data_IF_811596001652
#
_entry.id   IF_811596001652
#
_cell.length_a   1.000
_cell.length_b   1.000
_cell.length_c   1.000
_cell.angle_alpha   90.00
_cell.angle_beta   90.00
_cell.angle_gamma   90.00
#
_symmetry.space_group_name_H-M   'P 1'
#
loop_
_entity.id
_entity.type
_entity.pdbx_description
1 polymer ?
#
# COMPACT_ATOMS: atom_id res chain seq x y z
N UNK A 1 -5.43 -0.39 -15.07
CA UNK A 1 -4.31 -0.45 -14.35
C UNK A 1 -4.09 -2.09 -14.06
N UNK A 2 -3.17 -2.58 -14.44
CA UNK A 2 -3.68 -4.15 -14.01
C UNK A 2 -2.84 -4.75 -12.65
N UNK A 3 -3.34 -5.39 -11.67
CA UNK A 3 -2.48 -5.58 -10.67
C UNK A 3 -1.30 -6.06 -10.06
N UNK A 4 -0.68 -6.08 -11.48
CA UNK A 4 1.10 -6.36 -12.15
C UNK A 4 1.98 -4.79 -11.86
N UNK A 5 0.59 -4.22 -12.98
CA UNK A 5 1.51 -2.69 -12.97
C UNK A 5 1.46 -2.11 -11.88
N UNK A 6 0.21 -1.69 -11.33
CA UNK A 6 -0.33 -1.50 -9.33
C UNK A 6 1.07 -1.76 -8.96
N UNK A 7 1.13 -2.97 -8.60
CA UNK A 7 2.88 -3.61 -7.78
C UNK A 7 4.00 -3.21 -8.06
N UNK A 8 4.24 -3.07 -9.68
CA UNK A 8 5.46 -2.18 -9.91
C UNK A 8 5.58 -0.69 -9.58
N UNK A 9 4.34 -0.04 -9.66
CA UNK A 9 4.43 1.32 -9.90
C UNK A 9 4.51 1.75 -8.08
N UNK A 10 4.05 0.77 -6.78
CA UNK A 10 3.83 0.92 -5.85
C UNK A 10 4.70 0.24 -5.24
N UNK A 11 6.30 -0.38 -6.10
CA UNK A 11 7.33 -0.68 -5.81
C UNK A 11 8.48 0.23 -6.15
N UNK A 12 8.34 1.02 -7.42
CA UNK A 12 8.82 2.61 -7.38
C UNK A 12 8.45 3.70 -6.25
N UNK A 13 7.18 3.52 -6.18
CA UNK A 13 7.22 4.85 -4.88
C UNK A 13 7.48 4.85 -3.65
N UNK A 14 7.61 3.51 -3.70
CA UNK A 14 8.50 2.92 -2.00
C UNK A 14 10.15 3.25 -1.89
N UNK A 15 10.23 3.46 -3.40
CA UNK A 15 11.79 3.75 -3.60
C UNK A 15 12.17 4.68 -3.48
N UNK A 16 11.62 5.79 -3.76
CA UNK A 16 11.44 6.76 -4.00
C UNK A 16 10.85 7.35 -2.12
N UNK A 17 10.58 6.46 -1.61
CA UNK A 17 10.38 7.05 -0.09
C UNK A 17 8.94 7.77 -0.29
N UNK A 18 8.00 7.53 -1.00
CA UNK A 18 6.71 8.07 -1.43
C UNK A 18 6.12 7.43 -0.37
N UNK A 19 5.03 7.86 0.65
CA UNK A 19 4.13 7.41 2.02
C UNK A 19 3.39 6.84 1.49
N UNK A 20 2.81 5.47 2.12
CA UNK A 20 1.99 4.55 1.49
C UNK A 20 0.34 5.46 1.97
N UNK A 21 0.41 6.34 2.30
CA UNK A 21 -0.67 7.42 2.49
C UNK A 21 -1.23 8.25 1.27
N UNK A 22 -0.17 8.44 0.47
CA UNK A 22 -0.04 8.95 -0.68
C UNK A 22 -0.24 7.77 -2.11
N UNK A 23 0.93 6.82 -1.77
CA UNK A 23 0.69 5.39 -2.99
C UNK A 23 -0.57 4.97 -3.13
N UNK A 24 -0.98 4.64 -2.15
CA UNK A 24 -2.23 3.71 -1.73
C UNK A 24 -3.20 4.13 -2.44
N UNK A 25 -3.78 5.56 -1.75
CA UNK A 25 -4.87 6.09 -2.68
C UNK A 25 -4.61 6.58 -4.03
N UNK A 26 -3.87 6.91 -4.92
CA UNK A 26 -3.24 6.92 -5.86
C UNK A 26 -3.40 5.74 -6.90
N UNK A 27 -2.96 4.73 -6.41
CA UNK A 27 -2.43 3.55 -7.24
C UNK A 27 -4.49 2.98 -7.21
N UNK A 28 -5.36 3.24 -6.39
CA UNK A 28 -6.81 2.72 -6.22
C UNK A 28 -7.09 3.86 -7.24
N UNK A 29 -7.16 4.97 -7.06
CA UNK A 29 -7.80 6.15 -7.91
C UNK A 29 -7.76 5.90 -9.29
N UNK A 30 -6.78 5.15 -9.73
CA UNK A 30 -6.23 4.91 -11.08
C UNK A 30 -7.16 3.23 -11.69
N UNK A 31 -7.12 2.73 -10.55
CA UNK A 31 -7.78 1.20 -10.89
C UNK A 31 -9.43 1.72 -10.84
N UNK A 32 -10.01 3.11 -10.91
CA UNK A 32 -11.43 3.01 -10.54
C UNK A 32 -11.72 2.96 -8.96
N UNK A 33 -11.36 2.91 -8.22
CA UNK A 33 -11.58 2.28 -7.04
C UNK A 33 -11.26 3.56 -6.09
N UNK A 34 -12.26 3.89 -4.66
CA UNK A 34 -11.89 4.52 -3.85
C UNK A 34 -11.27 3.97 -2.82
N UNK A 35 -11.24 4.98 -1.97
CA UNK A 35 -10.79 4.67 -0.43
C UNK A 35 -11.92 4.01 0.41
N UNK A 36 -12.92 4.52 0.61
CA UNK A 36 -14.35 4.09 1.14
C UNK A 36 -14.67 3.53 0.32
N UNK A 37 -14.86 2.96 -0.45
CA UNK A 37 -15.43 1.66 -1.11
C UNK A 37 -14.59 0.44 -0.91
N UNK A 38 -13.11 0.23 -0.97
CA UNK A 38 -12.01 -0.15 -0.57
C UNK A 38 -12.12 -0.38 1.23
N UNK A 39 -12.39 0.12 1.81
CA UNK A 39 -12.54 0.49 3.36
C UNK A 39 -13.90 -0.84 3.71
N UNK A 40 -14.82 -0.33 2.82
CA UNK A 40 -15.92 -0.87 3.13
C UNK A 40 -15.72 -2.30 2.69
N UNK A 41 -15.20 -2.45 1.65
CA UNK A 41 -14.72 -4.13 1.47
C UNK A 41 -14.09 -4.30 2.21
N UNK A 42 -13.23 -3.91 3.14
CA UNK A 42 -12.56 -4.59 4.02
C UNK A 42 -13.10 -4.66 5.24
N UNK A 43 -14.65 -4.39 5.75
CA UNK A 43 -15.07 -4.37 6.56
C UNK A 43 -14.70 -3.35 7.39
N UNK A 44 -13.97 -2.54 7.40
CA UNK A 44 -13.31 -1.28 7.87
C UNK A 44 -13.77 0.03 7.82
N UNK A 45 -13.85 1.08 9.09
CA UNK A 45 -14.00 2.16 9.00
C UNK A 45 -12.85 3.25 8.20
N UNK A 46 -13.52 3.58 7.22
CA UNK A 46 -12.21 5.21 6.49
C UNK A 46 -10.98 5.46 6.99
N UNK A 47 -11.26 5.48 8.47
CA UNK A 47 -10.39 6.34 9.63
C UNK A 47 -9.25 5.25 10.08
N UNK A 48 -9.55 3.86 10.01
CA UNK A 48 -8.78 3.20 10.41
C UNK A 48 -7.72 2.77 9.06
N UNK A 49 -8.51 2.71 8.31
CA UNK A 49 -7.71 2.53 6.92
C UNK A 49 -6.58 3.86 6.70
N UNK A 50 -6.41 5.06 7.50
CA UNK A 50 -6.13 6.09 7.03
C UNK A 50 -4.76 5.88 8.07
N UNK A 51 -5.35 5.31 9.32
CA UNK A 51 -4.43 5.33 10.36
C UNK A 51 -3.80 4.32 10.20
N UNK A 52 -3.93 3.01 9.30
CA UNK A 52 -2.98 1.89 9.05
C UNK A 52 -1.93 2.36 7.70
N UNK A 53 -2.27 3.22 7.12
CA UNK A 53 -1.55 3.99 5.97
C UNK A 53 -0.58 4.74 6.70
N UNK A 54 -1.07 5.67 7.98
CA UNK A 54 0.15 5.87 8.21
C UNK A 54 1.11 5.24 9.80
N UNK A 55 0.68 4.43 10.08
CA UNK A 55 1.48 3.39 10.78
C UNK A 55 1.20 3.67 12.12
N UNK A 56 -0.05 4.01 12.08
CA UNK A 56 -0.46 4.51 13.90
C UNK A 56 -1.18 3.72 14.18
N UNK A 57 -1.98 2.39 12.99
CA UNK A 57 -2.63 1.31 13.80
C UNK A 57 -2.28 0.06 12.70
N UNK A 58 -1.88 -0.99 13.41
CA UNK A 58 -1.59 -2.42 12.78
C UNK A 58 -2.87 -2.56 11.52
N UNK A 59 -3.00 -2.75 10.41
CA UNK A 59 -3.86 -2.86 9.54
C UNK A 59 -4.15 -4.27 9.66
N UNK A 60 -5.95 -4.21 9.57
CA UNK A 60 -6.86 -5.60 9.51
C UNK A 60 -6.34 -5.97 9.04
N UNK A 61 -6.25 -8.04 8.86
CA UNK A 61 -5.84 -8.75 8.22
C UNK A 61 -6.82 -8.54 6.84
N UNK A 62 -8.10 -8.18 6.94
CA UNK A 62 -9.47 -8.23 5.84
C UNK A 62 -8.59 -6.99 5.17
N UNK A 63 -8.45 -5.97 5.30
CA UNK A 63 -7.28 -4.84 4.65
C UNK A 63 -6.71 -5.08 3.72
N UNK A 64 -5.81 -6.10 4.38
CA UNK A 64 -4.06 -6.86 3.68
C UNK A 64 -4.92 -7.38 2.31
N UNK A 65 -5.79 -8.65 2.87
CA UNK A 65 -6.09 -9.10 1.34
C UNK A 65 -6.64 -8.23 0.68
N UNK A 66 -8.15 -6.96 0.54
CA UNK A 66 -8.32 -6.35 -0.12
C UNK A 66 -7.38 -5.54 -1.02
N UNK A 67 -6.36 -5.26 -0.03
CA UNK A 67 -5.06 -4.75 -0.94
C UNK A 67 -4.17 -5.97 -1.77
N UNK A 68 -4.20 -6.55 -1.06
CA UNK A 68 -3.57 -8.14 -2.06
C UNK A 68 -4.28 -8.12 -3.07
N UNK A 69 -5.66 -8.01 -3.22
CA UNK A 69 -6.34 -8.51 -4.48
C UNK A 69 -6.57 -7.28 -5.80
N UNK A 70 -6.57 -6.11 -4.51
CA UNK A 70 -6.49 -4.70 -6.08
C UNK A 70 -5.10 -4.78 -6.93
N UNK A 71 -3.92 -4.65 -5.32
CA UNK A 71 -2.86 -3.95 -5.97
C UNK A 71 -1.62 -5.11 -6.25
N UNK A 72 -1.51 -6.56 -6.22
CA UNK A 72 -1.06 -7.55 -6.54
C UNK A 72 0.14 -7.87 -5.73
N UNK A 73 -0.07 -6.99 -4.16
CA UNK A 73 0.75 -7.68 -2.90
C UNK A 73 0.56 -6.45 -2.17
N UNK A 74 0.73 -6.70 -0.58
CA UNK A 74 0.47 -6.08 0.85
C UNK A 74 1.59 -4.97 0.95
N UNK A 75 1.41 -3.55 0.43
CA UNK A 75 1.66 -2.89 1.38
C UNK A 75 2.62 -2.41 1.57
N UNK A 76 2.57 -3.07 2.51
CA UNK A 76 2.75 -2.61 4.26
C UNK A 76 4.42 -3.48 3.91
N UNK A 77 4.16 -4.78 3.43
CA UNK A 77 5.42 -5.77 3.26
C UNK A 77 6.12 -5.67 2.07
N UNK A 78 5.90 -4.84 1.08
CA UNK A 78 6.77 -4.28 -0.44
C UNK A 78 7.26 -2.89 0.46
N UNK A 79 6.97 -2.13 1.08
CA UNK A 79 7.50 -1.47 1.47
C UNK A 79 8.66 -1.34 2.63
N UNK A 80 8.47 -2.13 3.27
CA UNK A 80 9.51 -3.06 4.37
C UNK A 80 10.36 -3.64 3.76
N UNK A 81 10.20 -4.72 2.99
CA UNK A 81 11.54 -5.03 2.08
C UNK A 81 11.64 -3.97 0.80
N UNK A 82 11.58 -2.78 0.50
CA UNK A 82 12.20 -1.77 -0.50
C UNK A 82 13.41 -1.16 0.76
N UNK A 83 12.72 -1.19 1.86
CA UNK A 83 13.45 0.02 3.11
C UNK A 83 15.13 -0.74 3.54
N UNK A 84 14.35 -2.00 3.59
CA UNK A 84 15.51 -2.82 4.06
C UNK A 84 16.43 -3.15 2.95
N UNK A 85 16.41 -3.23 1.89
CA UNK A 85 17.45 -3.73 0.87
C UNK A 85 18.07 -2.03 0.30
N UNK A 86 17.80 -1.22 0.69
CA UNK A 86 18.20 0.50 0.85
C UNK A 86 19.29 0.51 1.89
N UNK A 87 18.94 -0.21 3.19
CA UNK A 87 20.04 0.21 4.23
C UNK A 87 21.24 -0.85 4.07
N UNK A 88 21.11 -2.02 2.98
CA UNK A 88 22.33 -2.71 2.89
C UNK A 88 23.27 -1.88 1.56
N UNK A 89 23.06 -1.18 0.78
CA UNK A 89 23.33 -0.54 -0.15
C UNK A 89 24.73 1.04 0.11
N UNK A 90 24.79 1.10 1.46
CA UNK A 90 25.71 1.81 2.11
C UNK A 90 26.99 1.55 2.80
N UNK A 91 27.27 0.54 2.49
CA UNK A 91 28.96 0.43 2.92
C UNK A 91 30.09 0.27 1.16
N UNK A 92 30.44 1.18 0.75
CA UNK A 92 31.52 1.34 0.17
C UNK A 92 32.15 2.70 0.24
#
# INVERSE_FOLDING_TARGET
>A
MTTSEAKGLLRILCRHRIPLTLSVPFLLRAQRAGIQETADQAGCHRSLFRMALEGRRKPPSNLIAVLEEKLGCDPWRLEAQVRSRQSSSGTK
#
